data_IF_561089943788
#
_entry.id   IF_561089943788
#
_cell.length_a   1.000
_cell.length_b   1.000
_cell.length_c   1.000
_cell.angle_alpha   90.00
_cell.angle_beta   90.00
_cell.angle_gamma   90.00
#
_symmetry.space_group_name_H-M   'P 1'
#
loop_
_entity.id
_entity.type
_entity.pdbx_description
1 polymer ?
#
# COMPACT_ATOMS: atom_id res chain seq x y z
N UNK A 1 -51.99 -6.28 -14.33
CA UNK A 1 -51.12 -4.84 -14.14
C UNK A 1 -50.54 -4.90 -12.84
N UNK A 2 -49.45 -4.59 -13.16
CA UNK A 2 -48.75 -4.08 -11.33
C UNK A 2 -47.04 -4.61 -12.43
N UNK A 3 -46.36 -3.79 -13.45
CA UNK A 3 -45.14 -4.23 -13.41
C UNK A 3 -44.25 -3.07 -12.41
N UNK A 4 -44.22 -3.78 -10.77
CA UNK A 4 -42.65 -3.24 -10.93
C UNK A 4 -41.70 -3.20 -11.15
N UNK A 5 -41.36 -1.82 -11.78
CA UNK A 5 -40.30 -1.38 -12.41
C UNK A 5 -39.57 -1.74 -11.53
N UNK A 6 -38.24 -2.78 -11.59
CA UNK A 6 -36.96 -3.18 -10.78
C UNK A 6 -35.87 -2.05 -11.69
N UNK A 7 -35.75 -1.04 -11.37
CA UNK A 7 -35.18 0.31 -11.33
C UNK A 7 -33.61 -0.15 -11.59
N UNK A 8 -33.10 -0.61 -12.89
CA UNK A 8 -31.81 -1.65 -13.09
C UNK A 8 -30.63 -0.59 -12.41
N UNK A 9 -30.30 -1.18 -11.56
CA UNK A 9 -29.25 -0.80 -10.40
C UNK A 9 -27.82 -0.30 -11.07
N UNK A 10 -27.67 0.63 -11.81
CA UNK A 10 -26.26 1.05 -12.51
C UNK A 10 -25.11 1.23 -11.58
N UNK A 11 -24.32 0.10 -11.58
CA UNK A 11 -23.43 0.61 -11.42
C UNK A 11 -22.29 0.38 -11.75
N UNK A 12 -22.58 2.27 -12.27
CA UNK A 12 -21.20 3.03 -12.56
C UNK A 12 -20.42 3.47 -11.46
N UNK A 13 -19.20 3.57 -12.23
CA UNK A 13 -18.42 4.25 -11.09
C UNK A 13 -18.23 5.68 -11.57
N UNK A 14 -18.59 6.23 -9.83
CA UNK A 14 -18.42 7.66 -10.40
C UNK A 14 -16.97 7.80 -10.17
N UNK A 15 -16.76 8.99 -11.03
CA UNK A 15 -15.59 9.52 -10.87
C UNK A 15 -15.22 11.01 -10.01
N UNK A 16 -14.41 10.93 -9.79
CA UNK A 16 -14.09 11.87 -8.88
C UNK A 16 -14.63 13.42 -8.97
N UNK A 17 -13.53 13.70 -10.84
CA UNK A 17 -14.10 15.01 -11.22
C UNK A 17 -15.25 15.29 -12.17
N UNK A 18 -16.37 14.14 -12.52
CA UNK A 18 -17.27 14.06 -12.36
C UNK A 18 -18.49 14.11 -10.96
N UNK A 19 -17.87 14.22 -9.98
CA UNK A 19 -18.50 14.13 -8.61
C UNK A 19 -18.32 15.58 -8.17
N UNK A 20 -17.20 16.00 -8.19
CA UNK A 20 -16.73 17.67 -7.86
C UNK A 20 -17.43 18.39 -9.22
N UNK A 21 -17.74 17.93 -10.29
CA UNK A 21 -18.50 18.87 -11.56
C UNK A 21 -20.22 18.98 -11.30
N UNK A 22 -20.70 18.45 -10.99
CA UNK A 22 -22.05 17.75 -9.93
C UNK A 22 -22.54 18.66 -8.68
N UNK A 23 -21.14 18.39 -7.75
CA UNK A 23 -20.99 19.34 -6.32
C UNK A 23 -20.84 20.83 -6.85
N UNK A 24 -20.18 21.12 -8.10
CA UNK A 24 -20.00 22.64 -8.32
C UNK A 24 -21.77 23.05 -8.63
N UNK A 25 -22.40 22.43 -9.65
CA UNK A 25 -23.46 22.48 -10.28
C UNK A 25 -24.75 22.73 -9.33
N UNK A 26 -24.36 21.82 -8.41
CA UNK A 26 -25.30 22.29 -7.10
C UNK A 26 -24.95 23.04 -5.86
N UNK A 27 -23.86 23.25 -5.74
CA UNK A 27 -23.57 24.41 -5.06
C UNK A 27 -24.37 25.83 -5.51
N UNK A 28 -24.08 26.22 -7.03
CA UNK A 28 -24.40 27.35 -7.83
C UNK A 28 -25.84 27.27 -7.53
N UNK A 29 -26.80 25.97 -7.76
CA UNK A 29 -28.19 26.15 -7.84
C UNK A 29 -28.56 26.63 -6.20
N UNK A 30 -28.06 25.95 -4.95
CA UNK A 30 -28.25 26.12 -3.91
C UNK A 30 -27.89 27.73 -3.32
N UNK A 31 -27.01 28.33 -3.84
CA UNK A 31 -26.64 29.80 -3.36
C UNK A 31 -27.53 31.00 -4.06
N UNK A 32 -27.89 30.07 -5.68
CA UNK A 32 -28.90 31.17 -5.99
C UNK A 32 -30.45 30.90 -4.97
N UNK A 33 -30.40 30.04 -4.48
CA UNK A 33 -31.78 29.93 -3.86
C UNK A 33 -31.62 30.23 -2.25
N UNK A 34 -30.42 31.05 -2.19
CA UNK A 34 -30.06 30.93 -0.54
C UNK A 34 -30.58 32.44 -0.14
N UNK A 35 -31.43 32.82 0.87
CA UNK A 35 -31.96 34.18 1.17
C UNK A 35 -31.20 35.20 1.50
N UNK A 36 -30.06 34.42 1.61
CA UNK A 36 -28.77 36.12 2.17
C UNK A 36 -27.33 35.36 1.71
N UNK A 37 -26.31 36.53 1.32
CA UNK A 37 -25.27 35.92 1.12
C UNK A 37 -24.48 35.44 2.30
N UNK A 38 -24.98 35.26 3.37
CA UNK A 38 -23.94 34.78 4.60
C UNK A 38 -24.38 33.43 4.26
N UNK A 39 -25.16 32.67 3.92
CA UNK A 39 -26.05 31.06 3.73
C UNK A 39 -24.59 30.55 2.27
N UNK A 40 -24.32 31.36 1.38
CA UNK A 40 -23.90 30.92 0.63
C UNK A 40 -22.53 30.18 0.70
N UNK A 41 -22.33 29.02 0.15
CA UNK A 41 -20.98 28.06 0.51
C UNK A 41 -20.14 28.77 -0.93
N UNK A 42 -18.80 29.31 -0.45
CA UNK A 42 -17.53 29.70 -1.24
C UNK A 42 -16.44 29.98 -0.16
N UNK A 43 -15.37 29.98 -1.07
CA UNK A 43 -13.93 29.90 -0.55
C UNK A 43 -13.49 28.77 0.38
N UNK A 44 -13.39 28.94 1.67
CA UNK A 44 -12.73 28.17 2.68
C UNK A 44 -13.72 26.56 2.60
N UNK A 45 -15.46 27.28 2.78
CA UNK A 45 -15.87 26.32 3.04
C UNK A 45 -16.43 25.37 1.85
N UNK A 46 -16.49 25.73 0.81
CA UNK A 46 -16.23 25.20 -0.14
C UNK A 46 -14.72 24.18 -0.34
N UNK A 47 -13.81 24.91 -0.39
CA UNK A 47 -12.72 23.71 -0.08
C UNK A 47 -12.53 22.97 0.76
N UNK A 48 -13.38 22.90 1.99
CA UNK A 48 -13.70 21.52 2.86
C UNK A 48 -14.51 20.84 2.20
N UNK A 49 -15.88 21.27 1.65
CA UNK A 49 -16.49 20.47 1.27
C UNK A 49 -15.89 19.41 -0.43
N UNK A 50 -15.44 20.11 -1.25
CA UNK A 50 -14.41 19.54 -2.25
C UNK A 50 -13.50 18.22 -1.94
N UNK A 51 -13.12 18.55 0.09
CA UNK A 51 -12.36 17.65 -0.07
C UNK A 51 -12.85 16.25 1.06
N UNK A 52 -13.82 16.85 0.93
CA UNK A 52 -14.71 15.83 1.82
C UNK A 52 -15.30 14.74 0.79
N UNK A 53 -15.86 15.57 -0.37
CA UNK A 53 -16.32 14.57 -1.97
C UNK A 53 -15.12 13.67 -1.96
N UNK A 54 -14.15 14.37 -2.68
CA UNK A 54 -12.78 13.80 -3.01
C UNK A 54 -12.84 12.02 -2.01
N UNK A 55 -12.84 11.96 -0.74
CA UNK A 55 -12.58 11.40 0.40
C UNK A 55 -13.47 10.17 0.62
N UNK A 56 -14.74 10.80 0.40
CA UNK A 56 -16.16 10.07 0.10
C UNK A 56 -15.85 8.93 -1.15
N UNK A 57 -15.95 10.11 -2.29
CA UNK A 57 -16.26 8.92 -3.51
C UNK A 57 -14.77 7.73 -4.06
N UNK A 58 -13.62 8.30 -2.76
CA UNK A 58 -12.81 7.27 -2.84
C UNK A 58 -13.03 5.99 -1.89
N UNK A 59 -13.62 5.67 -1.26
CA UNK A 59 -14.40 5.24 -0.60
C UNK A 59 -15.82 4.57 -0.71
N UNK A 60 -16.54 4.99 -1.65
CA UNK A 60 -17.71 4.62 -2.13
C UNK A 60 -17.65 5.03 -3.45
N UNK A 61 -17.18 4.54 -4.43
CA UNK A 61 -17.14 4.54 -5.64
C UNK A 61 -18.60 4.00 -6.26
N UNK A 62 -19.08 3.43 -5.83
CA UNK A 62 -20.06 2.99 -6.89
C UNK A 62 -21.50 3.39 -6.31
N UNK A 63 -21.89 3.78 -7.83
CA UNK A 63 -23.15 5.09 -7.41
C UNK A 63 -24.63 4.14 -6.85
N UNK A 64 -24.66 2.56 -7.02
CA UNK A 64 -25.81 1.96 -6.68
C UNK A 64 -25.63 1.65 -5.51
N UNK A 65 -24.42 1.84 -4.33
CA UNK A 65 -24.59 1.65 -3.15
C UNK A 65 -24.85 2.76 -2.58
N UNK A 66 -25.09 3.81 -2.78
CA UNK A 66 -25.21 5.26 -2.34
C UNK A 66 -26.57 5.58 -2.19
N UNK A 67 -27.50 5.17 -2.82
CA UNK A 67 -28.69 5.41 -2.83
C UNK A 67 -29.66 4.51 -1.89
N UNK A 68 -28.69 3.07 -1.53
CA UNK A 68 -29.67 2.50 -0.43
C UNK A 68 -28.95 2.70 0.94
N UNK A 69 -27.31 2.37 0.73
CA UNK A 69 -26.74 2.02 2.10
C UNK A 69 -25.34 3.31 2.27
N UNK A 70 -25.02 4.15 1.95
CA UNK A 70 -24.54 5.20 1.86
C UNK A 70 -23.52 5.07 3.19
N UNK A 71 -22.22 4.49 2.94
CA UNK A 71 -20.93 4.34 4.13
C UNK A 71 -20.50 5.57 4.15
N UNK A 72 -20.92 5.94 5.33
CA UNK A 72 -19.78 7.25 5.98
C UNK A 72 -18.38 7.15 5.74
N UNK A 73 -17.80 8.20 5.42
CA UNK A 73 -16.26 8.57 5.15
C UNK A 73 -15.91 8.85 6.54
N UNK A 74 -14.99 8.13 6.83
CA UNK A 74 -14.13 8.61 8.16
C UNK A 74 -12.89 9.60 8.21
N UNK A 75 -13.51 10.61 8.33
CA UNK A 75 -12.15 12.26 8.48
C UNK A 75 -12.01 12.45 9.84
N UNK A 76 -11.08 12.84 9.95
CA UNK A 76 -10.50 13.37 11.06
C UNK A 76 -9.91 14.96 10.84
N UNK A 77 -10.48 15.50 11.97
CA UNK A 77 -10.29 17.56 11.52
C UNK A 77 -8.67 18.04 11.24
N UNK A 78 -8.07 17.39 12.11
CA UNK A 78 -6.94 17.78 12.05
C UNK A 78 -6.21 17.46 10.73
N UNK A 79 -6.34 16.48 10.30
CA UNK A 79 -6.11 16.07 8.85
C UNK A 79 -6.99 16.85 7.59
N UNK A 80 -7.59 17.85 7.97
CA UNK A 80 -8.95 18.43 7.37
C UNK A 80 -7.85 19.73 7.48
N UNK A 81 -7.71 20.06 8.71
CA UNK A 81 -7.33 21.53 8.83
C UNK A 81 -6.02 21.70 8.40
N UNK A 82 -4.65 20.54 8.17
CA UNK A 82 -3.43 20.58 7.81
C UNK A 82 -3.79 20.50 6.14
N UNK A 83 -4.22 19.94 5.42
CA UNK A 83 -4.94 20.09 4.31
C UNK A 83 -5.15 21.12 3.53
N UNK A 84 -5.73 21.67 4.20
CA UNK A 84 -6.40 23.36 4.02
C UNK A 84 -5.48 24.36 4.27
N UNK A 85 -4.61 24.16 5.43
CA UNK A 85 -3.76 25.16 6.06
C UNK A 85 -4.79 26.48 6.66
N UNK A 86 -5.61 25.66 7.31
CA UNK A 86 -6.61 26.38 8.17
C UNK A 86 -6.98 25.55 9.81
N UNK A 87 -7.55 26.03 10.60
CA UNK A 87 -7.42 25.71 12.12
C UNK A 87 -8.51 24.77 12.08
N UNK A 88 -8.40 23.65 13.21
CA UNK A 88 -9.12 22.41 13.44
C UNK A 88 -11.13 23.28 13.61
N UNK A 89 -10.65 24.53 14.44
CA UNK A 89 -12.11 25.18 14.95
C UNK A 89 -12.47 25.37 13.47
N UNK A 90 -11.95 25.91 12.43
CA UNK A 90 -12.78 26.79 10.98
C UNK A 90 -12.96 25.20 10.26
N UNK A 91 -12.42 24.09 10.56
CA UNK A 91 -12.88 22.92 10.07
C UNK A 91 -14.06 22.55 10.35
N UNK A 92 -14.49 22.61 11.66
CA UNK A 92 -15.69 22.57 12.73
C UNK A 92 -16.82 23.38 12.06
N UNK A 93 -16.78 24.54 11.88
CA UNK A 93 -16.88 25.27 11.74
C UNK A 93 -17.77 25.44 10.56
N UNK A 94 -17.05 25.11 9.41
CA UNK A 94 -16.77 24.04 7.68
C UNK A 94 -17.96 23.51 7.87
N UNK A 95 -17.53 22.09 8.50
CA UNK A 95 -18.77 21.17 8.47
C UNK A 95 -19.79 21.44 8.89
N UNK A 96 -19.86 22.01 9.98
CA UNK A 96 -21.55 22.56 10.60
C UNK A 96 -22.08 23.40 9.52
N UNK A 97 -21.88 24.61 8.69
CA UNK A 97 -22.67 24.81 7.79
C UNK A 97 -22.87 24.16 6.90
N UNK A 98 -21.88 23.36 6.18
CA UNK A 98 -22.32 22.15 5.29
C UNK A 98 -23.53 20.92 5.26
N UNK A 99 -23.63 21.08 6.82
CA UNK A 99 -24.53 19.86 7.43
C UNK A 99 -25.69 20.62 7.46
N UNK A 100 -26.14 21.90 8.09
CA UNK A 100 -27.07 22.79 8.28
C UNK A 100 -27.80 23.20 6.74
N UNK A 101 -26.83 23.00 5.42
CA UNK A 101 -26.96 23.13 4.73
C UNK A 101 -27.44 22.03 3.75
N UNK A 102 -27.64 20.78 4.26
CA UNK A 102 -27.81 19.86 3.96
C UNK A 102 -27.25 18.97 2.85
N UNK A 103 -25.82 19.25 2.36
CA UNK A 103 -24.31 19.10 1.85
C UNK A 103 -24.44 17.35 2.41
N UNK A 104 -24.18 17.43 3.63
CA UNK A 104 -23.70 15.95 4.22
C UNK A 104 -24.27 16.19 6.13
N UNK A 105 -23.97 14.71 5.94
CA UNK A 105 -24.39 14.26 7.63
C UNK A 105 -23.21 13.63 8.53
N UNK A 106 -23.40 14.56 9.53
CA UNK A 106 -21.59 13.96 10.18
C UNK A 106 -22.35 13.11 11.71
N UNK A 107 -21.74 12.15 11.81
CA UNK A 107 -21.96 11.31 12.92
C UNK A 107 -20.55 11.48 14.20
N UNK A 108 -20.85 11.74 15.17
CA UNK A 108 -19.42 11.95 16.00
C UNK A 108 -19.01 10.48 16.59
N UNK A 109 -17.86 9.78 16.01
CA UNK A 109 -17.47 8.36 17.09
C UNK A 109 -16.64 8.78 17.82
N UNK A 110 -16.19 9.84 18.54
CA UNK A 110 -14.75 10.01 19.55
C UNK A 110 -14.04 10.82 19.53
N UNK A 111 -12.93 10.88 20.49
CA UNK A 111 -11.96 11.76 20.14
C UNK A 111 -10.71 11.47 19.08
N UNK A 112 -10.91 10.23 18.91
CA UNK A 112 -9.60 9.82 17.87
C UNK A 112 -10.34 9.43 16.72
N UNK A 113 -11.53 9.70 16.23
CA UNK A 113 -12.09 9.47 14.54
C UNK A 113 -13.20 10.44 14.92
N UNK A 114 -12.93 11.62 14.77
CA UNK A 114 -13.67 13.03 14.94
C UNK A 114 -14.92 12.62 14.29
N UNK A 115 -15.34 12.33 13.25
CA UNK A 115 -16.30 12.18 12.39
C UNK A 115 -17.13 11.12 11.53
N UNK A 116 -17.93 10.74 11.50
CA UNK A 116 -18.27 9.68 10.25
C UNK A 116 -19.03 10.84 9.35
N UNK A 117 -18.49 10.90 7.97
CA UNK A 117 -19.13 12.10 7.26
C UNK A 117 -19.94 11.36 6.02
N UNK A 118 -21.11 11.36 5.78
CA UNK A 118 -21.80 10.73 4.85
C UNK A 118 -21.87 12.24 3.85
N UNK A 119 -22.10 12.17 2.29
CA UNK A 119 -22.38 12.98 1.52
C UNK A 119 -23.42 12.79 0.78
N UNK A 120 -24.31 14.13 0.84
CA UNK A 120 -25.62 13.77 0.49
C UNK A 120 -25.75 13.47 -0.90
N UNK A 121 -26.31 12.14 -1.81
CA UNK A 121 -26.70 11.99 -3.13
C UNK A 121 -26.95 12.63 -4.24
N UNK A 122 -27.98 14.26 -3.57
CA UNK A 122 -28.29 14.81 -4.27
C UNK A 122 -27.24 16.01 -5.13
N UNK A 123 -25.91 16.15 -3.98
CA UNK A 123 -24.91 16.57 -4.24
C UNK A 123 -24.52 16.21 -5.50
N UNK A 124 -24.14 14.82 -5.22
CA UNK A 124 -23.19 13.94 -6.26
C UNK A 124 -23.90 13.64 -7.49
N UNK A 125 -25.29 13.70 -7.72
CA UNK A 125 -26.03 13.45 -8.80
C UNK A 125 -26.05 14.87 -9.34
N UNK A 126 -26.34 15.83 -8.67
CA UNK A 126 -26.54 17.10 -9.30
C UNK A 126 -28.52 16.75 -9.52
N UNK A 127 -29.02 16.34 -9.00
CA UNK A 127 -30.01 15.96 -8.98
C UNK A 127 -31.01 16.85 -7.99
N UNK A 128 -32.07 17.92 -8.44
CA UNK A 128 -32.41 18.81 -7.63
C UNK A 128 -33.96 18.39 -7.17
N UNK A 129 -34.47 17.55 -8.13
CA UNK A 129 -35.58 16.64 -7.54
C UNK A 129 -35.93 15.66 -6.50
N UNK A 130 -34.85 15.72 -5.75
CA UNK A 130 -34.72 15.11 -4.06
C UNK A 130 -34.81 15.89 -3.45
N UNK A 131 -34.42 17.16 -3.66
CA UNK A 131 -34.15 18.46 -2.76
C UNK A 131 -35.95 18.69 -2.08
N UNK A 132 -37.15 18.73 -2.75
CA UNK A 132 -38.03 19.10 -2.49
C UNK A 132 -38.82 18.37 -1.75
N UNK A 133 -38.71 16.70 -1.63
CA UNK A 133 -39.77 15.96 -1.26
C UNK A 133 -39.05 15.72 0.41
N UNK A 134 -37.90 16.24 1.08
CA UNK A 134 -37.30 16.61 2.59
C UNK A 134 -38.08 17.76 3.26
N UNK A 135 -38.54 18.68 2.60
CA UNK A 135 -39.20 20.24 3.44
C UNK A 135 -40.46 19.96 3.88
N UNK A 136 -41.11 19.04 3.29
CA UNK A 136 -42.62 18.96 3.76
C UNK A 136 -42.54 17.95 5.02
N UNK A 137 -41.55 17.19 5.28
CA UNK A 137 -41.80 16.37 6.54
C UNK A 137 -40.77 16.22 7.61
N UNK A 138 -40.94 17.59 8.45
CA UNK A 138 -40.53 18.01 9.73
C UNK A 138 -41.78 19.23 10.20
N UNK A 139 -43.18 18.59 10.14
CA UNK A 139 -43.70 19.30 11.30
C UNK A 139 -44.67 18.04 12.03
N UNK A 140 -44.52 17.21 12.59
CA UNK A 140 -44.97 17.10 13.79
C UNK A 140 -44.52 16.29 14.63
N UNK A 141 -44.76 17.17 16.12
CA UNK A 141 -44.64 16.33 17.57
C UNK A 141 -43.69 15.78 17.86
N UNK A 142 -43.01 16.75 18.69
CA UNK A 142 -42.54 16.76 20.25
C UNK A 142 -43.30 16.18 21.14
N UNK A 143 -43.20 14.82 21.95
CA UNK A 143 -43.61 14.93 23.06
C UNK A 143 -42.36 15.06 24.21
N UNK A 144 -43.29 16.00 25.23
CA UNK A 144 -42.55 16.04 26.31
C UNK A 144 -42.34 14.45 27.19
N UNK A 145 -41.47 14.80 28.40
CA UNK A 145 -41.48 14.25 29.71
C UNK A 145 -40.80 12.90 29.73
N UNK A 146 -40.02 12.47 30.77
CA UNK A 146 -40.01 12.26 32.42
C UNK A 146 -39.94 10.29 31.61
N UNK A 147 -39.21 9.60 32.28
CA UNK A 147 -38.88 9.24 33.87
C UNK A 147 -37.85 7.97 33.62
N UNK A 148 -37.20 8.20 35.18
CA UNK A 148 -35.80 6.93 35.62
C UNK A 148 -36.41 5.40 35.49
N UNK A 149 -35.96 4.48 35.28
CA UNK A 149 -35.61 3.35 36.18
C UNK A 149 -34.71 2.19 35.04
N UNK A 150 -33.77 1.73 35.60
CA UNK A 150 -32.90 0.59 35.87
C UNK A 150 -33.84 -0.59 35.49
N UNK A 151 -34.05 -1.04 34.44
CA UNK A 151 -34.26 -2.60 35.20
C UNK A 151 -33.86 -3.87 33.60
N UNK A 152 -32.45 -4.29 33.54
CA UNK A 152 -32.12 -5.77 33.20
C UNK A 152 -33.09 -5.99 32.52
N UNK A 153 -32.58 -6.92 31.13
CA UNK A 153 -32.85 -8.24 30.79
C UNK A 153 -32.27 -9.14 30.12
N UNK A 154 -31.93 -10.35 29.88
CA UNK A 154 -31.44 -11.33 30.50
C UNK A 154 -30.99 -12.23 29.11
N UNK A 155 -29.83 -12.67 29.67
CA UNK A 155 -28.91 -13.45 29.04
C UNK A 155 -29.41 -14.67 28.35
N UNK A 156 -30.26 -15.19 27.59
CA UNK A 156 -30.39 -16.79 27.30
C UNK A 156 -30.03 -17.51 26.25
N UNK A 157 -29.37 -18.66 26.50
CA UNK A 157 -27.88 -19.46 25.80
C UNK A 157 -29.01 -20.08 24.90
N UNK A 158 -27.97 -20.77 24.02
CA UNK A 158 -28.50 -21.83 23.61
C UNK A 158 -28.81 -22.00 21.90
N UNK A 159 -27.71 -22.23 20.88
CA UNK A 159 -27.74 -23.52 20.29
C UNK A 159 -26.20 -23.89 19.67
N UNK A 160 -25.62 -24.74 19.49
CA UNK A 160 -25.27 -25.91 19.10
C UNK A 160 -24.92 -26.30 18.07
N UNK A 161 -24.09 -27.55 18.34
CA UNK A 161 -23.51 -28.45 17.01
C UNK A 161 -22.73 -27.91 15.91
N UNK A 162 -21.31 -28.35 15.99
CA UNK A 162 -20.84 -30.09 15.66
C UNK A 162 -20.46 -29.62 13.77
N UNK A 163 -19.53 -30.31 13.21
CA UNK A 163 -19.65 -31.45 12.68
C UNK A 163 -18.47 -31.17 12.23
N UNK A 164 -17.20 -32.47 12.59
CA UNK A 164 -16.48 -33.00 11.09
C UNK A 164 -15.15 -32.41 10.17
N UNK A 165 -14.12 -32.38 11.22
CA UNK A 165 -13.10 -33.49 10.07
C UNK A 165 -13.54 -33.55 8.56
N UNK A 166 -12.50 -33.26 7.98
CA UNK A 166 -12.05 -33.42 6.62
C UNK A 166 -10.81 -33.19 6.03
N UNK A 167 -9.27 -34.14 6.60
CA UNK A 167 -8.20 -33.97 5.52
C UNK A 167 -8.66 -34.33 3.94
N UNK A 168 -8.00 -33.09 3.03
CA UNK A 168 -7.13 -33.53 2.08
C UNK A 168 -6.20 -33.37 1.90
N UNK A 169 -5.12 -34.15 1.11
CA UNK A 169 -4.27 -33.85 0.21
C UNK A 169 -3.40 -33.25 0.13
N UNK A 170 -1.79 -32.58 -0.24
CA UNK A 170 -1.47 -31.83 -1.27
C UNK A 170 -1.51 -31.78 -2.77
N UNK A 171 -1.89 -30.76 -3.51
CA UNK A 171 -1.97 -30.56 -5.15
C UNK A 171 -0.38 -30.14 -5.08
N UNK A 172 0.50 -31.36 -5.69
CA UNK A 172 1.60 -30.90 -6.77
C UNK A 172 1.09 -30.38 -7.67
N UNK A 173 2.19 -29.35 -8.43
CA UNK A 173 1.75 -29.45 -9.74
C UNK A 173 3.03 -28.85 -10.49
N UNK A 174 3.34 -30.31 -10.86
CA UNK A 174 4.20 -30.50 -11.97
C UNK A 174 4.30 -29.67 -13.11
N UNK A 175 5.31 -28.77 -13.24
CA UNK A 175 6.01 -28.25 -15.05
C UNK A 175 5.01 -28.86 -16.29
N UNK A 176 4.64 -27.53 -16.90
CA UNK A 176 5.25 -27.72 -18.91
C UNK A 176 4.26 -26.71 -19.73
N UNK A 177 5.31 -25.92 -20.30
CA UNK A 177 4.30 -25.05 -21.44
C UNK A 177 5.29 -24.41 -22.48
N UNK A 178 6.26 -24.81 -22.78
CA UNK A 178 7.43 -23.45 -23.57
C UNK A 178 6.35 -23.43 -25.14
N UNK A 179 6.09 -22.02 -25.06
CA UNK A 179 5.61 -21.95 -26.95
C UNK A 179 6.54 -20.30 -26.96
N UNK A 180 7.21 -20.67 -28.36
CA UNK A 180 7.96 -19.69 -29.17
C UNK A 180 7.17 -19.68 -30.26
N UNK A 181 7.35 -18.24 -30.82
CA UNK A 181 7.29 -17.64 -31.60
C UNK A 181 6.90 -15.86 -31.76
N UNK A 182 7.48 -15.03 -32.40
CA UNK A 182 8.48 -14.56 -33.06
C UNK A 182 8.34 -13.45 -33.53
N UNK A 183 10.04 -12.79 -34.55
CA UNK A 183 9.99 -12.02 -34.76
C UNK A 183 10.32 -10.27 -34.56
N UNK A 184 10.73 -9.31 -34.51
CA UNK A 184 10.62 -8.52 -34.10
C UNK A 184 10.98 -7.22 -36.04
N UNK A 185 10.41 -6.05 -35.54
CA UNK A 185 10.87 -5.35 -36.57
C UNK A 185 11.18 -4.34 -36.46
N UNK A 186 12.29 -4.13 -37.06
CA UNK A 186 13.53 -2.88 -36.83
C UNK A 186 13.09 -1.64 -37.71
N UNK A 187 13.18 -0.40 -37.42
CA UNK A 187 13.31 0.58 -38.16
C UNK A 187 12.71 2.32 -37.65
N UNK A 188 13.69 2.73 -37.17
CA UNK A 188 13.92 4.17 -36.97
C UNK A 188 13.39 5.16 -37.87
N UNK A 189 12.97 6.25 -37.73
CA UNK A 189 13.95 7.11 -38.25
C UNK A 189 13.51 8.68 -36.96
N UNK A 190 14.72 8.88 -36.18
CA UNK A 190 15.72 10.24 -36.08
C UNK A 190 14.34 11.56 -35.71
N UNK A 191 14.79 12.44 -34.99
CA UNK A 191 14.32 13.65 -34.56
C UNK A 191 13.42 14.33 -33.56
N UNK A 192 13.19 14.72 -32.26
CA UNK A 192 13.54 16.13 -31.99
C UNK A 192 14.28 15.69 -30.39
N UNK A 193 15.27 16.47 -30.20
CA UNK A 193 15.48 17.07 -28.97
C UNK A 193 14.28 18.03 -28.54
N UNK A 194 14.12 18.24 -27.19
CA UNK A 194 14.49 19.43 -26.41
C UNK A 194 13.59 19.66 -25.04
N UNK A 195 14.80 20.04 -24.32
CA UNK A 195 14.30 20.26 -22.77
C UNK A 195 13.97 19.22 -21.83
N UNK A 196 15.50 19.78 -21.51
CA UNK A 196 16.27 19.54 -20.21
C UNK A 196 15.43 20.39 -19.13
N UNK A 197 15.09 20.01 -18.18
CA UNK A 197 14.51 20.60 -17.23
C UNK A 197 15.03 20.66 -16.05
N UNK A 198 16.38 21.22 -15.37
CA UNK A 198 16.96 21.68 -14.35
C UNK A 198 15.96 22.08 -13.42
N UNK A 199 15.65 21.15 -12.09
CA UNK A 199 15.41 21.97 -10.86
C UNK A 199 16.78 21.53 -9.50
N UNK A 200 17.02 23.18 -9.73
CA UNK A 200 17.73 23.44 -8.59
C UNK A 200 17.49 23.26 -7.36
N UNK A 201 17.84 22.79 -6.18
CA UNK A 201 18.19 22.33 -4.65
C UNK A 201 18.68 23.98 -4.36
N UNK A 202 17.35 24.15 -3.84
CA UNK A 202 18.10 25.81 -2.84
C UNK A 202 19.08 25.65 -2.18
N UNK A 203 20.06 26.20 -1.51
CA UNK A 203 20.96 26.94 -0.82
C UNK A 203 20.48 27.28 0.10
N UNK A 204 20.32 26.72 1.46
CA UNK A 204 20.68 27.32 2.70
C UNK A 204 21.61 27.26 3.02
N UNK A 205 21.97 28.61 3.20
CA UNK A 205 23.71 29.38 4.33
C UNK A 205 22.86 29.35 5.61
N UNK A 206 23.63 28.59 6.65
CA UNK A 206 23.33 28.84 8.17
C UNK A 206 25.08 28.84 8.37
N UNK A 207 25.55 29.68 8.79
CA UNK A 207 26.75 30.47 9.53
C UNK A 207 27.22 29.93 10.42
N UNK A 208 27.92 29.31 11.09
CA UNK A 208 28.21 28.22 12.19
C UNK A 208 27.78 28.82 13.48
N UNK A 209 28.00 27.79 14.36
CA UNK A 209 28.57 27.99 16.03
C UNK A 209 28.90 26.48 16.29
N UNK A 210 29.87 26.25 17.29
CA UNK A 210 30.76 25.51 17.59
C UNK A 210 29.92 24.16 18.04
N UNK A 211 30.50 22.88 18.13
CA UNK A 211 30.44 21.44 18.66
C UNK A 211 30.46 21.49 20.30
N UNK A 212 28.85 21.52 21.21
CA UNK A 212 29.16 21.65 22.63
C UNK A 212 28.61 19.83 23.49
N UNK A 213 29.44 19.38 24.49
CA UNK A 213 29.72 17.77 24.55
C UNK A 213 27.92 17.59 24.75
N UNK A 214 27.93 16.34 24.54
CA UNK A 214 26.98 15.62 25.08
C UNK A 214 27.10 15.64 26.82
N UNK A 215 26.22 15.82 27.41
CA UNK A 215 26.52 16.17 28.62
C UNK A 215 25.15 15.12 29.07
N UNK A 216 25.09 14.64 30.40
CA UNK A 216 24.56 13.65 30.83
C UNK A 216 23.01 14.32 31.16
N UNK A 217 22.36 13.22 31.06
CA UNK A 217 20.93 12.61 31.65
C UNK A 217 19.29 13.80 31.34
N UNK A 218 18.73 12.80 30.67
CA UNK A 218 17.27 12.64 31.50
C UNK A 218 16.53 11.63 30.96
N UNK A 219 16.36 10.26 31.78
CA UNK A 219 15.69 9.34 31.37
C UNK A 219 14.14 9.50 31.50
N UNK A 220 13.75 9.71 30.45
CA UNK A 220 12.34 9.74 30.05
C UNK A 220 12.17 7.75 29.72
N UNK A 221 11.50 7.42 30.49
CA UNK A 221 11.18 5.67 30.64
C UNK A 221 9.87 5.85 30.04
N UNK A 222 9.33 5.49 28.97
CA UNK A 222 8.62 5.18 28.41
C UNK A 222 9.00 4.03 27.91
N UNK A 223 7.74 2.59 28.87
CA UNK A 223 7.90 1.49 29.07
C UNK A 223 7.90 0.81 27.84
N UNK A 224 8.20 -0.10 27.53
CA UNK A 224 7.53 -1.46 26.38
C UNK A 224 7.48 -2.45 26.92
N UNK A 225 6.40 -2.46 27.49
CA UNK A 225 5.22 -3.62 28.21
C UNK A 225 5.02 -4.40 26.64
N UNK A 226 6.02 -6.08 27.71
CA UNK A 226 5.45 -7.35 26.31
C UNK A 226 3.87 -7.80 27.12
N UNK A 227 3.35 -7.92 25.98
CA UNK A 227 2.12 -7.98 26.37
C UNK A 227 1.92 -9.81 25.98
N UNK A 228 1.53 -10.19 27.21
CA UNK A 228 1.03 -11.49 26.79
C UNK A 228 1.50 -12.61 27.95
N UNK A 229 0.84 -12.79 29.25
CA UNK A 229 0.42 -14.21 30.20
C UNK A 229 -0.13 -14.10 31.10
N UNK A 230 -0.84 -13.36 32.07
CA UNK A 230 -1.44 -13.51 33.32
C UNK A 230 -1.07 -14.99 33.59
N UNK A 231 -0.33 -15.33 34.21
CA UNK A 231 0.40 -16.91 35.27
C UNK A 231 0.89 -16.21 35.89
N UNK A 232 0.26 -16.50 37.44
CA UNK A 232 0.54 -16.35 38.77
C UNK A 232 1.97 -16.55 38.64
N UNK A 233 3.10 -15.86 39.23
CA UNK A 233 4.38 -16.45 39.89
C UNK A 233 5.68 -15.99 39.47
N UNK A 234 6.50 -14.87 39.73
CA UNK A 234 7.57 -14.93 39.20
C UNK A 234 7.87 -13.37 38.63
N UNK A 235 8.25 -12.29 39.06
CA UNK A 235 8.92 -11.18 39.06
C UNK A 235 10.10 -11.70 37.71
N UNK A 236 10.14 -11.73 36.67
CA UNK A 236 11.25 -11.81 35.82
C UNK A 236 11.35 -10.40 35.62
N UNK A 237 12.53 -10.11 35.69
CA UNK A 237 13.86 -8.93 35.24
C UNK A 237 13.20 -8.09 34.00
N UNK A 238 12.73 -7.16 34.34
CA UNK A 238 12.62 -6.51 32.86
C UNK A 238 13.84 -6.43 31.85
N UNK A 239 14.28 -7.48 31.05
CA UNK A 239 15.18 -7.70 30.10
C UNK A 239 14.92 -6.44 29.44
N UNK A 240 16.11 -5.52 29.40
CA UNK A 240 16.75 -4.03 29.24
C UNK A 240 17.04 -4.49 27.95
N UNK A 241 17.03 -3.77 26.37
CA UNK A 241 17.87 -4.07 25.19
C UNK A 241 18.96 -3.08 25.45
N UNK A 242 19.99 -3.56 24.67
CA UNK A 242 20.79 -2.34 24.07
C UNK A 242 19.99 -1.06 22.86
N UNK A 243 20.28 0.36 23.45
CA UNK A 243 20.20 1.26 22.35
C UNK A 243 19.85 0.98 21.02
N UNK A 244 20.75 0.23 20.54
CA UNK A 244 21.08 0.22 19.18
C UNK A 244 20.31 -0.42 18.27
N UNK A 245 19.78 -2.14 19.35
CA UNK A 245 18.69 -2.68 18.09
C UNK A 245 17.49 -2.29 18.43
N UNK A 246 17.00 -1.30 19.88
CA UNK A 246 15.67 -0.84 19.70
C UNK A 246 15.28 0.32 18.39
N UNK A 247 17.23 0.82 17.84
CA UNK A 247 17.09 1.92 16.79
C UNK A 247 16.95 1.53 15.34
N UNK A 248 17.42 0.02 15.26
CA UNK A 248 16.90 -1.79 14.01
C UNK A 248 16.02 -1.25 13.96
N UNK A 249 15.50 -1.65 14.95
CA UNK A 249 13.61 -2.00 14.54
C UNK A 249 12.43 -0.64 13.99
N UNK A 250 13.00 0.20 14.91
CA UNK A 250 12.55 1.68 14.54
C UNK A 250 12.92 2.00 13.05
N UNK A 251 13.93 1.96 12.53
CA UNK A 251 14.24 2.54 11.57
C UNK A 251 13.46 1.73 10.59
N UNK A 252 13.45 0.01 10.93
CA UNK A 252 13.00 -0.68 10.03
C UNK A 252 11.50 -0.57 10.36
N UNK A 253 10.79 0.02 10.84
CA UNK A 253 9.39 0.18 10.90
C UNK A 253 9.25 1.48 10.02
N UNK A 254 9.86 2.60 10.54
CA UNK A 254 10.18 3.64 9.81
C UNK A 254 9.94 3.62 8.01
N UNK A 255 11.01 3.00 7.45
CA UNK A 255 11.10 2.57 6.52
C UNK A 255 9.87 1.62 5.68
N UNK A 256 9.76 0.44 6.58
CA UNK A 256 8.70 -0.40 6.15
C UNK A 256 7.17 0.15 5.91
N UNK A 257 6.41 0.85 7.11
CA UNK A 257 5.30 1.80 6.88
C UNK A 257 5.30 2.49 5.71
N UNK A 258 6.64 3.38 5.93
CA UNK A 258 6.60 4.89 4.81
C UNK A 258 6.46 3.89 3.16
N UNK A 259 6.87 3.06 3.01
CA UNK A 259 7.20 2.22 1.65
C UNK A 259 5.78 1.40 1.25
N UNK A 260 5.93 0.67 1.84
CA UNK A 260 4.44 -0.73 1.91
C UNK A 260 2.99 -0.25 2.02
N UNK A 261 2.80 0.78 3.27
CA UNK A 261 1.42 1.22 4.09
C UNK A 261 1.69 2.97 3.87
N UNK A 262 1.85 3.81 2.98
CA UNK A 262 2.30 5.27 3.20
C UNK A 262 1.18 6.14 3.73
N UNK A 263 -0.37 5.77 3.19
CA UNK A 263 -1.60 6.03 3.64
C UNK A 263 -2.25 5.48 4.85
N UNK A 264 -1.36 5.15 5.53
CA UNK A 264 -2.07 4.41 6.86
C UNK A 264 -1.57 4.54 8.73
N UNK A 265 -2.07 5.73 9.20
CA UNK A 265 -1.84 6.13 10.38
C UNK A 265 -2.24 4.59 11.48
N UNK A 266 -1.29 4.75 12.50
CA UNK A 266 -1.16 3.13 13.22
C UNK A 266 -1.77 4.42 14.71
N UNK A 267 -2.99 3.81 15.66
CA UNK A 267 -2.75 3.78 16.89
C UNK A 267 -1.29 3.87 17.67
N UNK A 268 -0.86 4.49 18.79
CA UNK A 268 -0.02 3.82 19.92
C UNK A 268 0.57 2.60 19.90
N UNK A 269 -0.65 1.96 20.58
CA UNK A 269 -1.13 0.40 20.81
C UNK A 269 -0.68 -0.04 19.57
N UNK A 270 -1.13 -0.16 18.10
CA UNK A 270 -1.42 -1.04 17.61
C UNK A 270 0.10 -0.57 16.84
N UNK A 271 1.28 0.42 16.58
CA UNK A 271 2.61 0.94 16.34
C UNK A 271 3.22 -0.19 17.41
N UNK A 272 3.02 0.40 18.79
CA UNK A 272 3.54 -1.25 19.79
C UNK A 272 3.43 -2.45 18.98
N UNK A 273 2.30 -2.57 18.83
CA UNK A 273 2.36 -4.01 18.46
C UNK A 273 3.18 -4.54 17.03
N UNK A 274 3.00 -3.82 15.88
CA UNK A 274 4.08 -3.64 14.99
C UNK A 274 5.70 -3.80 15.39
N UNK A 275 5.79 -3.14 16.11
CA UNK A 275 7.56 -2.66 16.52
C UNK A 275 7.85 -4.46 17.42
N UNK A 276 6.86 -4.64 17.86
CA UNK A 276 6.49 -5.75 18.66
C UNK A 276 7.13 -7.01 17.69
N UNK A 277 5.93 -7.09 16.78
CA UNK A 277 6.00 -8.22 15.81
C UNK A 277 7.59 -8.32 14.95
N UNK A 278 8.22 -6.60 15.01
CA UNK A 278 9.16 -6.84 13.52
C UNK A 278 10.34 -7.18 14.91
N UNK A 279 10.85 -6.81 16.01
CA UNK A 279 11.64 -7.23 16.46
C UNK A 279 11.17 -9.17 17.39
N UNK A 280 10.22 -9.63 17.14
CA UNK A 280 10.30 -11.17 17.22
C UNK A 280 9.91 -11.87 16.34
N UNK A 281 9.96 -11.82 15.42
CA UNK A 281 9.33 -12.78 14.04
C UNK A 281 10.38 -11.88 13.07
N UNK A 282 10.95 -10.76 12.94
CA UNK A 282 12.11 -10.22 11.98
C UNK A 282 13.32 -10.21 12.15
N UNK A 283 13.90 -9.96 13.46
CA UNK A 283 14.74 -9.74 14.24
C UNK A 283 15.36 -11.07 14.77
N UNK A 284 14.20 -11.93 14.90
CA UNK A 284 14.26 -13.14 15.89
C UNK A 284 14.53 -12.76 17.14
N UNK A 285 14.25 -11.33 17.69
CA UNK A 285 14.57 -11.24 18.85
C UNK A 285 15.86 -10.82 19.48
N UNK A 286 16.60 -10.62 18.47
CA UNK A 286 18.26 -10.92 18.54
C UNK A 286 19.04 -11.88 19.17
N UNK A 287 17.85 -12.78 18.93
CA UNK A 287 18.34 -14.45 19.45
C UNK A 287 19.61 -15.04 18.92
N UNK A 288 19.82 -14.72 17.99
CA UNK A 288 21.19 -15.58 16.95
C UNK A 288 22.59 -15.41 17.80
N UNK A 289 23.56 -15.74 18.10
CA UNK A 289 24.41 -15.72 19.26
C UNK A 289 25.70 -15.29 17.97
N UNK A 290 25.79 -15.79 16.84
CA UNK A 290 26.66 -15.44 16.06
C UNK A 290 27.40 -14.08 15.38
N UNK A 291 25.85 -13.50 15.58
CA UNK A 291 25.94 -11.98 15.01
C UNK A 291 26.60 -11.16 15.74
N UNK A 292 27.27 -10.20 15.04
CA UNK A 292 27.38 -8.99 15.81
C UNK A 292 26.95 -7.85 15.29
N UNK A 293 27.03 -6.69 16.23
CA UNK A 293 26.17 -5.48 15.71
C UNK A 293 26.41 -4.99 13.99
N UNK A 294 27.72 -5.58 13.35
CA UNK A 294 27.46 -4.94 11.59
C UNK A 294 26.94 -5.97 11.31
N UNK A 295 26.93 -7.69 11.34
CA UNK A 295 25.80 -8.34 11.31
C UNK A 295 24.40 -7.87 11.08
N UNK A 296 23.96 -7.44 12.37
CA UNK A 296 22.58 -6.85 12.09
C UNK A 296 22.30 -5.68 11.20
N UNK A 297 23.46 -4.67 11.09
CA UNK A 297 23.12 -3.47 10.28
C UNK A 297 23.00 -4.23 8.82
N UNK A 298 24.25 -4.99 8.19
CA UNK A 298 24.08 -5.61 7.51
C UNK A 298 23.03 -6.32 6.74
N UNK A 299 21.68 -7.04 7.81
CA UNK A 299 21.01 -7.70 7.71
C UNK A 299 19.51 -6.89 7.64
N UNK A 300 19.71 -5.68 7.57
CA UNK A 300 19.17 -4.84 8.01
C UNK A 300 18.92 -3.84 6.70
N UNK A 301 19.43 -3.99 5.92
CA UNK A 301 20.13 -3.55 4.35
C UNK A 301 19.47 -4.59 3.43
N UNK A 302 19.96 -5.87 3.61
CA UNK A 302 19.18 -6.74 3.23
C UNK A 302 17.37 -6.98 3.22
N UNK A 303 16.73 -6.56 4.38
CA UNK A 303 15.57 -6.21 4.87
C UNK A 303 14.75 -5.10 4.18
N UNK A 304 15.68 -3.94 3.84
CA UNK A 304 15.44 -2.67 2.80
C UNK A 304 15.52 -3.03 1.09
N UNK A 305 16.15 -4.06 0.92
CA UNK A 305 15.99 -4.47 -0.25
C UNK A 305 14.65 -5.23 -0.41
N UNK A 306 14.51 -6.31 0.29
CA UNK A 306 13.09 -7.26 0.69
C UNK A 306 12.03 -5.63 0.29
N UNK A 307 12.15 -5.01 1.16
CA UNK A 307 10.97 -3.74 1.01
C UNK A 307 10.78 -3.08 -0.32
N UNK A 308 12.07 -2.82 -0.74
CA UNK A 308 12.18 -2.62 -2.43
C UNK A 308 11.24 -3.22 -3.33
N UNK A 309 12.11 -4.42 -3.13
CA UNK A 309 11.13 -6.05 -4.02
C UNK A 309 10.14 -5.80 -4.04
N UNK A 310 9.44 -5.58 -2.59
CA UNK A 310 7.84 -5.52 -2.61
C UNK A 310 7.10 -4.82 -3.04
N UNK A 311 7.47 -2.88 -2.91
CA UNK A 311 6.99 -2.39 -3.46
C UNK A 311 7.08 -2.75 -5.21
N UNK A 312 8.12 -2.41 -5.68
CA UNK A 312 8.31 -3.01 -7.06
C UNK A 312 7.29 -3.60 -7.65
N UNK A 313 6.99 -4.94 -6.72
CA UNK A 313 5.99 -6.26 -6.88
C UNK A 313 4.43 -5.59 -6.80
N UNK A 314 3.88 -4.26 -5.79
CA UNK A 314 2.49 -3.66 -6.27
C UNK A 314 3.03 -2.82 -7.40
N UNK A 315 3.84 -2.09 -7.41
CA UNK A 315 3.81 -1.43 -8.40
C UNK A 315 3.33 -1.87 -9.74
N UNK A 316 3.87 -2.98 -10.15
CA UNK A 316 4.03 -3.64 -11.30
C UNK A 316 2.19 -3.67 -11.46
N UNK A 317 1.91 -3.34 -13.05
CA UNK A 317 0.41 -3.68 -13.36
C UNK A 317 0.25 -5.36 -13.46
N UNK A 318 -0.98 -5.67 -13.17
CA UNK A 318 -1.10 -6.53 -12.90
C UNK A 318 -1.70 -7.19 -14.72
N UNK A 319 -1.32 -8.53 -14.91
CA UNK A 319 -1.92 -9.07 -16.24
C UNK A 319 -3.13 -8.96 -16.68
N UNK A 320 -3.87 -8.55 -17.72
CA UNK A 320 -4.88 -8.13 -18.19
C UNK A 320 -6.17 -9.42 -17.94
N UNK A 321 -5.64 -10.42 -18.10
CA UNK A 321 -6.41 -11.89 -17.27
C UNK A 321 -6.84 -12.20 -15.59
N UNK A 322 -5.64 -11.06 -14.73
CA UNK A 322 -6.03 -11.23 -13.27
C UNK A 322 -6.29 -9.79 -13.12
N UNK A 323 -6.44 -8.69 -14.07
CA UNK A 323 -6.95 -7.04 -13.85
C UNK A 323 -9.04 -7.11 -13.45
N UNK A 324 -9.28 -8.31 -14.37
CA UNK A 324 -10.28 -8.43 -13.93
C UNK A 324 -10.98 -9.16 -12.07
N UNK A 325 -9.94 -10.09 -12.04
CA UNK A 325 -10.08 -10.62 -10.60
C UNK A 325 -9.34 -10.06 -9.15
N UNK A 326 -8.64 -8.94 -9.80
CA UNK A 326 -8.14 -7.82 -8.61
C UNK A 326 -8.80 -6.27 -9.30
N UNK A 327 -10.14 -5.81 -9.10
CA UNK A 327 -10.11 -4.92 -9.68
C UNK A 327 -9.83 -3.85 -8.95
N UNK A 328 -9.70 -4.03 -7.33
CA UNK A 328 -8.96 -3.16 -6.83
C UNK A 328 -7.16 -3.22 -6.82
N UNK A 329 -6.58 -3.25 -7.60
CA UNK A 329 -5.68 -4.07 -7.93
C UNK A 329 -4.78 -4.93 -6.70
N UNK A 330 -3.44 -5.26 -6.87
CA UNK A 330 -3.04 -5.80 -5.90
C UNK A 330 -2.79 -5.39 -4.26
N UNK A 331 -2.83 -5.93 -3.33
CA UNK A 331 -2.88 -5.41 -1.87
C UNK A 331 -1.78 -5.95 -1.14
N UNK A 332 -1.36 -5.62 0.08
CA UNK A 332 -0.98 -6.71 0.66
C UNK A 332 -1.89 -6.51 2.22
N UNK A 333 -1.84 -7.64 3.08
CA UNK A 333 -2.52 -7.60 4.33
C UNK A 333 -2.34 -6.85 5.63
N UNK A 334 -2.76 -6.51 6.51
CA UNK A 334 -2.59 -5.70 7.80
C UNK A 334 -1.29 -5.97 8.28
N UNK A 335 -0.11 -4.95 8.57
CA UNK A 335 1.13 -5.66 8.76
C UNK A 335 1.26 -6.19 10.20
N UNK A 336 0.32 -6.38 10.81
CA UNK A 336 0.85 -7.53 11.68
C UNK A 336 0.09 -8.82 11.41
N UNK A 337 -0.28 -8.90 10.68
CA UNK A 337 -0.78 -10.89 9.26
C UNK A 337 0.88 -10.53 9.12
N UNK A 338 1.06 -9.44 8.26
CA UNK A 338 2.03 -9.57 7.08
C UNK A 338 3.51 -10.11 7.53
N UNK A 339 3.78 -9.57 8.95
CA UNK A 339 5.09 -10.01 9.61
C UNK A 339 4.82 -11.01 10.44
N UNK A 340 3.98 -11.67 10.60
CA UNK A 340 3.98 -12.81 11.22
C UNK A 340 4.38 -13.75 10.42
N UNK A 341 5.40 -14.44 11.12
CA UNK A 341 6.37 -15.67 10.35
C UNK A 341 5.33 -16.95 10.23
N UNK A 342 4.29 -17.09 10.92
CA UNK A 342 3.94 -18.53 10.43
C UNK A 342 2.66 -17.90 9.25
N UNK A 343 2.44 -16.50 8.44
CA UNK A 343 2.08 -16.19 7.55
C UNK A 343 2.90 -16.63 6.67
N UNK A 344 1.90 -17.92 5.64
CA UNK A 344 2.57 -18.07 3.85
C UNK A 344 2.66 -17.24 3.13
N UNK A 345 2.24 -15.96 3.25
CA UNK A 345 2.65 -15.43 2.07
C UNK A 345 3.07 -13.85 3.16
N UNK A 346 3.41 -13.87 4.59
CA UNK A 346 4.20 -12.77 4.74
C UNK A 346 5.22 -12.41 4.09
N UNK A 347 6.16 -11.53 5.36
CA UNK A 347 7.39 -10.63 5.24
C UNK A 347 8.17 -11.97 5.16
N UNK A 348 8.43 -13.10 5.87
CA UNK A 348 9.48 -14.33 5.65
C UNK A 348 9.27 -14.82 5.13
N UNK A 349 8.57 -15.23 3.48
CA UNK A 349 8.54 -15.56 2.28
C UNK A 349 9.16 -15.00 1.78
N UNK A 350 9.37 -13.36 1.74
CA UNK A 350 10.30 -12.46 0.71
C UNK A 350 11.73 -12.48 0.30
N UNK A 351 12.17 -13.77 1.62
CA UNK A 351 13.75 -13.78 1.68
C UNK A 351 14.04 -14.72 0.17
N UNK A 352 12.89 -15.81 -0.09
CA UNK A 352 13.14 -16.57 -1.17
C UNK A 352 13.09 -15.87 -2.34
N UNK A 353 12.45 -14.44 -2.61
CA UNK A 353 12.16 -13.94 -3.63
C UNK A 353 13.62 -13.44 -3.77
N UNK A 354 14.72 -12.50 -3.14
CA UNK A 354 15.73 -12.23 -2.97
C UNK A 354 16.86 -12.71 -3.14
N UNK A 355 16.84 -14.18 -3.24
CA UNK A 355 17.41 -15.21 -3.24
C UNK A 355 17.32 -15.63 -4.77
N UNK A 356 15.60 -15.68 -5.56
CA UNK A 356 15.44 -16.11 -6.65
C UNK A 356 16.04 -14.66 -7.47
N UNK A 357 15.88 -13.42 -7.01
CA UNK A 357 16.36 -12.26 -7.77
C UNK A 357 18.12 -12.34 -8.39
N UNK A 358 18.22 -12.82 -6.71
CA UNK A 358 20.20 -12.45 -7.19
C UNK A 358 20.20 -13.58 -8.12
N UNK A 359 19.93 -14.58 -7.87
CA UNK A 359 20.22 -15.96 -8.81
C UNK A 359 19.86 -15.52 -10.42
N UNK A 360 18.84 -15.02 -10.69
CA UNK A 360 18.19 -14.06 -11.89
C UNK A 360 19.52 -13.00 -12.07
N UNK A 361 19.33 -11.92 -11.42
CA UNK A 361 20.86 -11.30 -11.68
C UNK A 361 22.04 -11.97 -12.12
N UNK A 362 22.46 -12.73 -11.72
CA UNK A 362 23.78 -13.59 -11.91
C UNK A 362 23.71 -14.53 -13.01
N UNK A 363 22.33 -15.26 -13.78
CA UNK A 363 22.27 -15.75 -14.81
C UNK A 363 22.03 -14.63 -15.47
N UNK A 364 21.24 -13.15 -15.92
CA UNK A 364 21.72 -12.51 -16.73
C UNK A 364 22.86 -12.19 -17.15
N UNK A 365 23.69 -11.53 -15.96
CA UNK A 365 25.38 -11.33 -16.53
C UNK A 365 25.76 -12.59 -16.97
N UNK A 366 25.78 -13.93 -16.63
CA UNK A 366 26.44 -15.15 -17.89
C UNK A 366 25.52 -15.06 -18.99
N UNK A 367 24.22 -14.74 -19.11
CA UNK A 367 24.16 -14.84 -20.48
C UNK A 367 24.97 -13.71 -21.10
N UNK A 368 25.26 -12.43 -20.99
CA UNK A 368 25.42 -11.16 -21.37
C UNK A 368 27.12 -12.03 -21.67
N UNK A 369 27.64 -12.24 -20.80
CA UNK A 369 29.01 -12.78 -20.83
C UNK A 369 29.09 -13.73 -22.36
N UNK A 370 27.89 -14.35 -22.08
CA UNK A 370 28.13 -15.85 -23.28
C UNK A 370 27.82 -15.29 -24.63
N UNK A 371 27.28 -14.29 -24.53
CA UNK A 371 26.88 -13.27 -25.84
C UNK A 371 28.16 -12.75 -26.54
N UNK A 372 28.98 -11.85 -25.71
CA UNK A 372 30.20 -11.81 -25.91
C UNK A 372 31.14 -12.37 -26.26
N UNK A 373 31.28 -14.27 -25.49
CA UNK A 373 32.37 -14.95 -25.99
C UNK A 373 31.64 -15.48 -27.30
N UNK A 374 30.32 -15.46 -27.48
CA UNK A 374 29.95 -16.04 -28.94
C UNK A 374 30.19 -14.93 -30.10
N UNK A 375 30.00 -13.90 -29.75
CA UNK A 375 30.76 -12.73 -30.72
C UNK A 375 32.08 -12.90 -31.10
N UNK A 376 32.91 -13.02 -30.03
CA UNK A 376 34.24 -12.97 -30.24
C UNK A 376 34.62 -14.38 -30.87
N UNK A 377 34.18 -15.60 -30.54
CA UNK A 377 34.49 -16.52 -31.25
C UNK A 377 34.24 -16.96 -32.59
N UNK A 378 32.92 -16.27 -32.90
CA UNK A 378 32.47 -16.07 -34.63
C UNK A 378 33.56 -15.75 -34.77
N UNK A 379 33.66 -14.36 -34.93
CA UNK A 379 35.05 -12.95 -35.75
C UNK A 379 35.61 -12.96 -35.50
N UNK A 380 36.27 -13.99 -34.37
CA UNK A 380 37.91 -13.59 -34.07
C UNK A 380 38.56 -14.12 -35.00
N UNK A 381 39.88 -13.92 -35.71
CA UNK A 381 41.10 -14.94 -36.12
C UNK A 381 40.82 -16.00 -35.74
N UNK A 382 41.58 -15.81 -34.09
CA UNK A 382 41.58 -16.60 -33.34
C UNK A 382 40.77 -17.39 -32.65
N UNK A 383 40.00 -18.72 -33.21
CA UNK A 383 38.59 -18.89 -32.31
C UNK A 383 39.22 -20.33 -31.19
N UNK A 384 40.79 -20.50 -31.18
CA UNK A 384 40.97 -21.58 -30.21
C UNK A 384 41.12 -20.69 -29.22
N UNK A 385 41.69 -20.01 -29.39
CA UNK A 385 42.01 -19.04 -28.12
C UNK A 385 41.56 -18.22 -27.18
N UNK A 386 40.42 -17.47 -27.89
CA UNK A 386 39.18 -17.38 -27.75
C UNK A 386 38.14 -18.46 -27.17
N UNK A 387 37.93 -19.31 -27.11
CA UNK A 387 37.16 -20.86 -26.87
C UNK A 387 37.95 -20.67 -24.98
N UNK A 388 39.54 -21.22 -25.45
CA UNK A 388 40.02 -21.41 -24.21
C UNK A 388 40.17 -20.44 -22.80
N UNK A 389 40.60 -18.90 -23.49
CA UNK A 389 39.77 -17.97 -22.78
C UNK A 389 38.50 -17.76 -21.66
N UNK A 390 37.54 -17.88 -22.44
CA UNK A 390 36.04 -17.73 -22.40
C UNK A 390 35.62 -18.89 -21.40
N UNK A 391 36.12 -20.06 -21.83
CA UNK A 391 36.10 -21.46 -20.79
C UNK A 391 36.64 -21.25 -19.57
N UNK A 392 38.25 -20.72 -19.34
CA UNK A 392 38.48 -20.71 -18.24
C UNK A 392 37.80 -19.75 -17.20
N UNK A 393 36.79 -18.51 -17.96
CA UNK A 393 36.29 -17.78 -17.40
C UNK A 393 34.75 -18.31 -16.78
N UNK A 394 34.24 -19.35 -17.55
CA UNK A 394 33.37 -19.79 -17.01
C UNK A 394 33.05 -20.61 -16.46
N UNK A 395 34.84 -21.30 -16.09
CA UNK A 395 34.65 -22.38 -14.96
C UNK A 395 35.24 -21.87 -14.03
N UNK A 396 35.03 -20.50 -13.81
CA UNK A 396 35.99 -20.10 -12.82
C UNK A 396 34.72 -19.30 -12.09
N UNK A 397 33.52 -19.29 -13.02
CA UNK A 397 32.59 -18.47 -11.92
C UNK A 397 32.06 -19.24 -10.73
N UNK A 398 30.91 -18.67 -9.99
CA UNK A 398 30.68 -18.99 -8.53
C UNK A 398 29.66 -19.69 -8.86
N UNK A 399 28.56 -19.94 -9.98
CA UNK A 399 27.55 -19.94 -10.93
C UNK A 399 27.49 -21.34 -11.57
N UNK A 400 27.59 -22.48 -11.46
CA UNK A 400 27.79 -24.01 -11.75
C UNK A 400 27.03 -23.87 -13.28
N UNK A 401 25.80 -23.40 -13.17
CA UNK A 401 24.94 -23.62 -14.09
C UNK A 401 25.45 -22.50 -15.53
N UNK A 402 26.40 -21.52 -15.32
CA UNK A 402 27.17 -21.01 -16.32
C UNK A 402 27.90 -21.41 -17.27
N UNK A 403 28.50 -22.78 -16.37
CA UNK A 403 29.44 -23.56 -16.92
C UNK A 403 29.10 -24.38 -18.22
N UNK A 404 27.48 -24.86 -17.57
CA UNK A 404 26.43 -25.78 -18.73
C UNK A 404 26.31 -24.85 -19.83
N UNK A 405 25.58 -23.60 -19.53
CA UNK A 405 25.44 -22.43 -20.28
C UNK A 405 26.41 -22.84 -21.73
N UNK A 406 27.64 -22.16 -20.88
CA UNK A 406 28.62 -22.07 -22.09
C UNK A 406 28.77 -23.22 -22.89
N UNK A 407 28.77 -24.47 -22.48
CA UNK A 407 28.98 -25.33 -23.54
C UNK A 407 27.91 -25.82 -24.43
N UNK A 408 26.86 -25.79 -23.96
CA UNK A 408 25.70 -25.66 -24.93
C UNK A 408 25.59 -24.36 -26.14
N UNK A 409 25.65 -23.54 -25.54
CA UNK A 409 26.22 -22.28 -26.59
C UNK A 409 27.65 -22.64 -27.61
N UNK A 410 28.38 -23.04 -27.26
CA UNK A 410 29.62 -23.59 -27.92
C UNK A 410 29.40 -24.37 -28.84
N UNK A 411 28.27 -25.75 -28.70
CA UNK A 411 28.25 -26.79 -29.44
C UNK A 411 27.13 -26.25 -30.34
N UNK A 412 26.13 -24.90 -30.27
CA UNK A 412 25.47 -24.47 -30.89
C UNK A 412 25.65 -23.96 -31.84
N UNK A 413 27.10 -23.42 -31.74
CA UNK A 413 28.18 -22.57 -32.61
C UNK A 413 28.80 -23.62 -33.60
N UNK A 414 29.62 -24.56 -33.34
CA UNK A 414 30.25 -25.63 -33.82
C UNK A 414 28.91 -26.41 -34.70
N UNK A 415 27.50 -26.25 -34.14
CA UNK A 415 26.50 -26.68 -35.89
C UNK A 415 26.39 -25.60 -37.08
N UNK A 416 26.52 -24.05 -36.18
CA UNK A 416 26.15 -23.33 -37.21
C UNK A 416 27.47 -22.88 -38.02
N UNK A 417 28.52 -23.61 -37.74
CA UNK A 417 29.92 -23.04 -38.58
C UNK A 417 29.75 -24.79 -39.62
N UNK A 418 29.56 -25.80 -39.37
CA UNK A 418 29.64 -26.52 -40.12
C UNK A 418 28.67 -26.84 -40.97
N UNK A 419 27.32 -26.57 -40.64
CA UNK A 419 26.10 -25.95 -41.58
C UNK A 419 26.45 -25.18 -42.68
N UNK A 420 27.09 -23.76 -42.28
CA UNK A 420 27.82 -23.19 -43.25
C UNK A 420 28.80 -23.42 -43.80
N UNK A 421 29.67 -24.92 -43.18
CA UNK A 421 30.73 -25.59 -44.32
C UNK A 421 29.85 -26.21 -45.70
N UNK A 422 28.61 -27.00 -45.13
CA UNK A 422 28.05 -27.59 -46.06
C UNK A 422 27.35 -27.31 -47.02
N UNK A 423 26.97 -25.32 -46.95
CA UNK A 423 26.04 -24.78 -47.73
C UNK A 423 27.29 -24.08 -48.66
N UNK A 424 28.64 -23.62 -48.52
CA UNK A 424 29.87 -23.79 -49.62
C UNK A 424 30.30 -24.97 -50.01
#
# INVERSE_FOLDING_TARGET
MNTTDTAQKYYERMDITTARSNANKYIQHYNQQASSKKEWIRGGVLATLMRVIDAFVRQNNFIGQLAGQAVGCRLNNCMLADQLKVDRRTIINHLNKLEKAGFLTKKFRGTYADYELTVSPCVLFNNVLLIENRVESSATDTPENTYNTKKVRPISLATNLEISNMLPKPCELVDNGVENSGVPPASAPVNKALATISCHQPKVMCTGENPQGLSTSQKEKKEWGGGGADFLGGAAAKKTYPAWQIALVKTFYSYFITHLYPYRTYTGDTERNILNKIFNHVFYGFKEPTYTRQDWQEYLEELFERVRMIKAWLDRPLPQYKEKQYELGKFLVNPLTFLDRNCKYGFAQTEQWLVLAHQRKELIKAELELDKARKEIITGTDRFNAYKKWEKRFKNKRFPEAQTMFYKAMVDIQAQLTAIKQAF
#
